data_IF_062194017867
#
_entry.id   IF_062194017867
#
_cell.length_a   1.000
_cell.length_b   1.000
_cell.length_c   1.000
_cell.angle_alpha   90.00
_cell.angle_beta   90.00
_cell.angle_gamma   90.00
#
_symmetry.space_group_name_H-M   'P 1'
#
loop_
_entity.id
_entity.type
_entity.pdbx_description
1 polymer ?
#
# COMPACT_ATOMS: atom_id res chain seq x y z
N UNK A 1 -35.05 -19.29 -16.12
CA UNK A 1 -36.32 -17.87 -15.99
C UNK A 1 -36.18 -17.65 -14.72
N UNK A 2 -35.86 -16.88 -13.85
CA UNK A 2 -34.99 -15.69 -13.89
C UNK A 2 -34.42 -15.82 -12.84
N UNK A 3 -33.21 -14.90 -12.49
CA UNK A 3 -32.10 -14.43 -11.35
C UNK A 3 -33.31 -13.29 -10.61
N UNK A 4 -33.11 -12.90 -9.39
CA UNK A 4 -33.16 -11.88 -8.61
C UNK A 4 -32.18 -11.40 -7.76
N UNK A 5 -31.14 -10.48 -7.49
CA UNK A 5 -30.05 -10.15 -6.48
C UNK A 5 -30.33 -9.88 -5.43
N UNK A 6 -29.48 -9.88 -3.93
CA UNK A 6 -29.48 -9.17 -3.23
C UNK A 6 -29.23 -7.34 -3.48
N UNK A 7 -30.05 -6.54 -3.23
CA UNK A 7 -29.65 -5.02 -3.77
C UNK A 7 -28.93 -4.82 -2.78
N UNK A 8 -27.43 -4.84 -2.88
CA UNK A 8 -26.75 -4.26 -2.09
C UNK A 8 -26.28 -3.01 -2.59
N UNK A 9 -26.89 -1.91 -2.19
CA UNK A 9 -27.12 -0.32 -2.76
C UNK A 9 -25.25 -0.24 -1.96
N UNK A 10 -24.66 -0.20 -3.07
CA UNK A 10 -23.69 0.56 -2.87
C UNK A 10 -23.45 2.27 -2.12
N UNK A 11 -23.20 2.49 -1.10
CA UNK A 11 -23.15 3.67 -0.70
C UNK A 11 -21.26 4.11 -0.83
N UNK A 12 -21.33 6.07 -1.79
CA UNK A 12 -20.17 6.19 -1.63
C UNK A 12 -19.68 6.55 -0.28
N UNK A 13 -18.85 5.64 0.28
CA UNK A 13 -18.48 6.74 1.56
C UNK A 13 -17.14 7.70 1.40
N UNK A 14 -18.21 8.88 1.09
CA UNK A 14 -17.18 9.87 1.16
C UNK A 14 -16.57 10.63 2.05
N UNK A 15 -15.87 9.69 3.12
CA UNK A 15 -14.96 9.78 3.84
C UNK A 15 -14.14 8.78 4.39
N UNK A 16 -13.40 8.26 3.28
CA UNK A 16 -12.16 7.18 3.50
C UNK A 16 -11.77 7.60 4.77
N UNK A 17 -11.11 9.13 4.60
CA UNK A 17 -9.99 9.22 5.82
C UNK A 17 -10.22 8.88 7.12
N UNK A 18 -11.68 8.87 7.77
CA UNK A 18 -12.03 8.67 9.00
C UNK A 18 -11.92 6.83 9.08
N UNK A 19 -11.89 6.18 8.37
CA UNK A 19 -11.84 4.43 8.73
C UNK A 19 -10.64 4.24 8.68
N UNK A 20 -9.27 5.13 8.55
CA UNK A 20 -7.92 4.95 8.91
C UNK A 20 -7.33 4.93 10.05
N UNK A 21 -6.94 4.01 10.38
CA UNK A 21 -6.49 4.23 12.05
C UNK A 21 -4.92 4.91 12.09
N UNK A 22 -4.35 4.87 10.89
CA UNK A 22 -2.82 5.80 10.64
C UNK A 22 -2.87 6.59 9.49
N UNK A 23 -2.25 7.72 9.76
CA UNK A 23 -2.28 9.02 8.46
C UNK A 23 -0.86 7.83 7.37
N UNK A 24 -1.45 8.21 6.01
CA UNK A 24 -0.71 7.88 5.06
C UNK A 24 0.23 8.86 4.02
N UNK A 25 1.33 8.51 3.94
CA UNK A 25 2.28 9.73 3.12
C UNK A 25 2.51 9.23 1.53
N UNK A 26 2.48 10.08 0.91
CA UNK A 26 3.18 10.18 -0.65
C UNK A 26 4.42 9.98 -0.31
N UNK A 27 4.82 8.97 -1.06
CA UNK A 27 6.08 8.86 -0.86
C UNK A 27 6.40 8.46 -2.53
N UNK A 28 7.71 8.72 -2.83
CA UNK A 28 8.57 8.43 -4.59
C UNK A 28 9.42 6.83 -3.90
N UNK A 29 9.29 5.76 -3.89
CA UNK A 29 9.79 4.58 -3.49
C UNK A 29 9.20 3.76 -4.89
N UNK A 30 10.05 2.51 -4.53
CA UNK A 30 9.72 1.35 -5.23
C UNK A 30 9.48 -0.29 -4.55
N UNK A 31 8.87 -1.17 -4.55
CA UNK A 31 8.48 -1.96 -3.96
C UNK A 31 8.94 -3.25 -4.62
N UNK A 32 9.58 -4.64 -4.17
CA UNK A 32 9.40 -5.79 -4.83
C UNK A 32 8.31 -6.69 -3.87
N UNK A 33 7.39 -6.89 -5.03
CA UNK A 33 6.68 -7.85 -4.94
C UNK A 33 6.50 -9.30 -4.72
N UNK A 34 6.55 -10.30 -4.40
CA UNK A 34 6.79 -11.51 -3.59
C UNK A 34 5.52 -12.11 -4.06
N UNK A 35 5.33 -12.85 -5.13
CA UNK A 35 4.19 -13.99 -5.45
C UNK A 35 3.91 -14.51 -6.35
N UNK A 36 3.70 -15.99 -6.11
CA UNK A 36 3.58 -17.42 -6.48
C UNK A 36 4.82 -17.25 -8.25
N UNK A 37 5.49 -16.15 -8.77
CA UNK A 37 6.67 -16.70 -9.36
C UNK A 37 7.30 -15.29 -10.26
N UNK A 38 7.13 -13.99 -9.97
CA UNK A 38 7.86 -13.31 -10.60
C UNK A 38 8.30 -11.70 -9.46
N UNK A 39 9.71 -11.17 -9.71
CA UNK A 39 10.06 -9.70 -9.31
C UNK A 39 9.24 -8.98 -9.93
N UNK A 40 8.77 -7.80 -9.70
CA UNK A 40 8.23 -6.75 -10.54
C UNK A 40 8.29 -6.00 -9.52
N UNK A 41 8.87 -4.56 -10.36
CA UNK A 41 9.29 -3.22 -9.48
C UNK A 41 7.54 -2.39 -9.69
N UNK A 42 7.40 -1.93 -8.80
CA UNK A 42 6.17 -1.30 -8.35
C UNK A 42 5.81 0.47 -7.62
N UNK A 43 5.72 1.15 -7.72
CA UNK A 43 5.83 2.34 -7.54
C UNK A 43 4.97 2.50 -6.53
N UNK A 44 5.19 3.07 -4.92
CA UNK A 44 4.68 2.95 -3.66
C UNK A 44 3.84 4.26 -3.86
N UNK A 45 2.19 4.46 -4.21
CA UNK A 45 1.67 5.01 -4.34
C UNK A 45 1.58 6.10 -2.91
N UNK A 46 1.30 5.04 -2.00
CA UNK A 46 1.61 5.92 -0.52
C UNK A 46 1.91 4.66 0.47
N UNK A 47 2.82 5.34 1.94
CA UNK A 47 3.41 4.47 2.69
C UNK A 47 2.58 4.76 3.98
N UNK A 48 2.32 3.60 5.40
CA UNK A 48 2.03 3.56 6.67
C UNK A 48 3.05 2.94 7.21
N UNK A 49 2.84 3.41 8.47
CA UNK A 49 3.68 2.51 9.21
C UNK A 49 2.87 0.86 9.50
N UNK A 50 2.06 0.72 8.90
CA UNK A 50 0.75 -0.82 8.73
C UNK A 50 0.89 -1.08 7.39
N UNK A 51 1.06 -0.57 6.65
CA UNK A 51 1.14 -1.07 5.35
C UNK A 51 1.29 -0.37 4.01
N UNK A 52 1.13 -0.21 2.83
CA UNK A 52 1.25 0.53 1.43
C UNK A 52 0.34 0.28 0.64
N UNK A 53 0.09 1.36 -0.44
CA UNK A 53 -0.51 1.06 -1.44
C UNK A 53 0.50 1.24 -2.97
N UNK A 54 -0.31 0.14 -3.44
CA UNK A 54 1.00 0.12 -4.38
C UNK A 54 0.53 0.17 -5.75
N UNK A 55 1.05 0.58 -7.11
CA UNK A 55 0.84 0.78 -8.44
C UNK A 55 1.06 -1.01 -9.29
N UNK A 56 0.43 -1.82 -9.34
CA UNK A 56 1.14 -2.90 -9.88
C UNK A 56 0.19 -3.11 -11.19
N UNK A 57 0.72 -3.74 -11.88
CA UNK A 57 0.20 -3.85 -13.45
C UNK A 57 -1.07 -4.97 -13.17
N UNK A 58 -1.49 -6.31 -12.34
CA UNK A 58 -2.20 -6.75 -12.28
C UNK A 58 -1.84 -7.48 -10.73
N UNK A 59 -3.15 -6.66 -9.74
CA UNK A 59 -2.99 -7.04 -8.38
C UNK A 59 -2.91 -8.27 -8.06
N UNK A 60 -2.30 -8.66 -6.81
CA UNK A 60 -2.99 -10.35 -6.09
C UNK A 60 -4.13 -10.02 -5.60
N UNK A 61 -4.47 -11.12 -5.43
CA UNK A 61 -5.72 -11.59 -4.79
C UNK A 61 -6.29 -11.20 -3.59
N UNK A 62 -7.29 -10.53 -2.76
CA UNK A 62 -7.49 -9.65 -1.34
C UNK A 62 -7.39 -11.50 -0.49
N UNK A 63 -6.71 -11.18 0.45
CA UNK A 63 -6.14 -11.88 1.37
C UNK A 63 -4.63 -12.87 1.15
N UNK A 64 -4.49 -12.60 -0.13
CA UNK A 64 -2.76 -13.27 -0.32
C UNK A 64 -2.19 -12.44 0.62
N UNK A 65 -1.31 -13.64 0.84
CA UNK A 65 0.66 -13.31 1.42
C UNK A 65 1.64 -12.94 0.61
N UNK A 66 2.00 -11.49 0.45
CA UNK A 66 2.80 -11.57 0.02
C UNK A 66 3.82 -10.65 0.80
N UNK A 67 5.38 -10.89 0.18
CA UNK A 67 6.17 -10.09 0.32
C UNK A 67 6.66 -8.68 -0.23
N UNK A 68 6.93 -7.99 0.43
CA UNK A 68 7.39 -6.22 0.01
C UNK A 68 8.24 -5.78 0.61
N UNK A 69 9.48 -5.78 -0.62
CA UNK A 69 10.93 -4.90 -0.59
C UNK A 69 10.43 -3.84 -0.41
N UNK A 70 10.62 -3.07 0.14
CA UNK A 70 10.69 -1.28 0.30
C UNK A 70 13.12 -1.00 -0.20
N UNK A 71 12.91 -0.43 -1.37
CA UNK A 71 14.22 -0.37 -1.49
C UNK A 71 14.83 0.40 -0.95
N UNK A 72 16.20 0.59 -0.99
CA UNK A 72 17.52 1.52 -0.05
C UNK A 72 16.63 3.01 -0.59
N UNK A 73 16.52 3.86 0.60
CA UNK A 73 16.40 5.63 0.47
C UNK A 73 17.52 6.30 1.03
N UNK A 74 18.07 6.91 0.53
CA UNK A 74 19.34 7.87 1.01
C UNK A 74 20.30 6.95 1.74
N UNK A 75 20.55 7.40 2.81
CA UNK A 75 21.07 6.31 3.99
C UNK A 75 20.94 5.13 4.53
N UNK A 76 19.24 5.38 4.18
CA UNK A 76 18.54 4.04 4.77
C UNK A 76 18.56 2.58 3.63
N UNK A 77 18.75 1.62 5.06
CA UNK A 77 18.55 0.17 4.15
C UNK A 77 17.18 -0.40 3.87
N UNK A 78 17.35 -0.52 2.22
CA UNK A 78 15.73 -1.19 1.91
C UNK A 78 15.52 -2.45 3.22
N UNK A 79 13.74 -2.80 3.16
CA UNK A 79 13.80 -4.10 4.15
C UNK A 79 12.43 -4.84 3.21
N UNK A 80 12.44 -5.96 3.46
CA UNK A 80 11.53 -7.41 3.08
C UNK A 80 10.60 -7.16 4.14
N UNK A 81 9.40 -6.61 3.91
CA UNK A 81 8.05 -6.96 4.61
C UNK A 81 7.09 -8.01 4.37
N UNK A 82 6.73 -8.74 5.34
CA UNK A 82 5.80 -9.62 5.10
C UNK A 82 4.52 -9.27 5.29
N UNK A 83 3.30 -9.42 4.10
CA UNK A 83 2.35 -8.59 3.77
C UNK A 83 0.99 -9.14 4.11
N UNK A 84 -0.18 -8.85 3.85
CA UNK A 84 -1.46 -9.53 2.99
C UNK A 84 -2.16 -8.49 2.56
N UNK A 85 -2.60 -9.01 1.38
CA UNK A 85 -3.38 -8.08 0.37
C UNK A 85 -4.52 -8.00 0.69
N UNK A 86 -5.21 -6.91 1.66
CA UNK A 86 -6.44 -6.06 2.06
C UNK A 86 -7.74 -5.18 0.52
N UNK A 87 -7.00 -4.93 0.06
CA UNK A 87 -8.02 -4.74 -1.10
C UNK A 87 -7.38 -4.56 -2.71
N UNK A 88 -7.85 -4.66 -3.30
CA UNK A 88 -7.30 -4.48 -5.19
C UNK A 88 -8.15 -4.22 -5.79
N UNK A 89 -7.84 -2.93 -6.97
CA UNK A 89 -8.48 -2.71 -7.85
C UNK A 89 -7.50 -2.89 -9.38
N UNK A 90 -8.06 -2.96 -10.31
CA UNK A 90 -7.29 -2.95 -11.68
C UNK A 90 -6.25 -2.55 -11.81
N UNK A 91 -5.90 -1.58 -11.21
CA UNK A 91 -4.29 -1.04 -10.88
C UNK A 91 -3.74 -0.76 -9.64
N UNK A 92 -4.06 -0.70 -8.47
CA UNK A 92 -3.84 -0.78 -7.74
C UNK A 92 -4.10 -2.08 -6.51
N UNK A 93 -3.31 -2.04 -5.71
CA UNK A 93 -3.25 -2.72 -4.29
C UNK A 93 -3.26 -2.35 -2.91
N UNK A 94 -3.72 -2.32 -2.29
CA UNK A 94 -3.48 -1.97 -0.96
C UNK A 94 -3.30 -3.51 0.18
N UNK A 95 -2.23 -3.43 0.73
CA UNK A 95 -1.18 -4.17 1.42
C UNK A 95 -0.76 -4.14 3.33
N UNK A 96 -1.13 -5.32 4.25
CA UNK A 96 -1.23 -5.07 5.07
C UNK A 96 0.03 -5.37 5.46
N UNK A 97 1.38 -4.59 6.88
CA UNK A 97 1.79 -5.29 7.02
C UNK A 97 2.11 -6.46 8.59
N UNK A 98 2.55 -7.48 7.89
CA UNK A 98 2.28 -8.82 9.01
C UNK A 98 3.27 -8.14 10.26
N UNK A 99 4.02 -7.30 10.48
CA UNK A 99 4.85 -7.00 11.56
C UNK A 99 3.90 -5.50 12.33
N UNK A 100 2.67 -5.57 11.96
CA UNK A 100 1.69 -4.41 12.24
C UNK A 100 2.90 -3.13 12.45
N UNK A 101 2.40 -2.02 13.67
CA UNK A 101 2.48 -0.70 13.39
C UNK A 101 3.47 -0.52 14.52
N UNK A 102 4.27 -1.64 14.62
CA UNK A 102 5.53 -1.22 15.72
C UNK A 102 6.71 -2.37 15.23
N UNK A 103 7.08 -1.85 13.82
CA UNK A 103 8.43 -2.16 13.44
C UNK A 103 9.09 -0.88 13.61
N UNK A 104 10.09 -0.77 14.46
CA UNK A 104 11.11 0.55 14.18
C UNK A 104 11.83 0.63 13.31
N UNK A 105 11.79 -0.52 12.03
CA UNK A 105 12.95 -0.17 10.78
C UNK A 105 11.75 0.78 9.53
N UNK A 106 10.40 0.01 9.91
CA UNK A 106 9.10 0.71 8.64
C UNK A 106 9.11 2.54 9.10
N UNK A 107 9.15 2.58 10.68
CA UNK A 107 9.29 3.75 11.97
C UNK A 107 10.22 4.72 10.72
N UNK A 108 11.44 4.35 11.10
CA UNK A 108 12.80 5.09 10.45
C UNK A 108 12.59 5.57 9.05
N UNK A 109 12.27 4.16 8.30
CA UNK A 109 11.91 4.40 6.81
C UNK A 109 11.46 5.63 6.25
N UNK A 110 9.96 5.37 7.12
CA UNK A 110 8.98 6.32 7.04
C UNK A 110 9.68 8.19 7.14
N UNK A 111 10.12 8.20 8.19
CA UNK A 111 11.03 9.76 8.32
C UNK A 111 11.65 9.97 7.86
N UNK A 112 12.53 8.98 7.32
CA UNK A 112 13.70 9.42 6.29
C UNK A 112 13.01 9.90 4.62
N UNK A 113 11.66 9.28 4.07
CA UNK A 113 10.94 9.25 3.58
C UNK A 113 10.17 10.78 3.38
N UNK A 114 9.48 11.16 4.26
CA UNK A 114 8.93 12.02 5.01
C UNK A 114 9.50 13.31 4.65
N UNK A 115 10.66 13.48 4.70
CA UNK A 115 11.91 15.12 4.41
C UNK A 115 11.42 15.33 2.99
N UNK A 116 10.96 14.21 1.79
CA UNK A 116 10.88 14.58 0.68
C UNK A 116 8.98 14.71 0.03
N UNK A 117 8.47 14.92 1.06
CA UNK A 117 6.90 15.45 0.02
C UNK A 117 6.94 16.69 -0.42
N UNK A 118 7.18 16.14 -2.13
CA UNK A 118 6.90 17.23 -3.17
C UNK A 118 5.52 17.61 -2.22
N UNK A 119 5.17 19.09 -2.64
CA UNK A 119 3.99 19.54 -2.33
C UNK A 119 2.50 19.02 -3.55
N UNK A 120 1.43 18.82 -3.41
CA UNK A 120 0.57 18.32 -4.23
C UNK A 120 0.37 19.63 -5.03
N UNK A 121 0.64 19.65 -6.23
CA UNK A 121 0.59 20.90 -7.42
C UNK A 121 -1.03 21.06 -7.34
N UNK A 122 -2.14 20.24 -6.57
CA UNK A 122 -3.25 20.67 -6.94
C UNK A 122 -3.99 21.89 -5.92
N UNK A 123 -3.21 22.73 -5.06
CA UNK A 123 -3.96 23.75 -4.34
C UNK A 123 -3.32 24.86 -5.30
N UNK A 124 -3.28 25.13 -6.51
CA UNK A 124 -3.76 26.09 -7.23
C UNK A 124 -4.74 26.02 -7.51
#
# INVERSE_FOLDING_TARGET
MSDDEPSGQWRPVDNMDELRQFPRFRVKGRANVYGRETWMHHAITNLSVGGACLTVPVPSQVGDSIEVELLDYGEVRGMTLACEVKWASERQMGVEFSCGTDNPQVRDYLNATRIEVVPDERDR
#
